data_IF_963991563228
#
_entry.id   IF_963991563228
#
_cell.length_a   1.000
_cell.length_b   1.000
_cell.length_c   1.000
_cell.angle_alpha   90.00
_cell.angle_beta   90.00
_cell.angle_gamma   90.00
#
_symmetry.space_group_name_H-M   'P 1'
#
loop_
_entity.id
_entity.type
_entity.pdbx_description
1 polymer ?
#
# COMPACT_ATOMS: atom_id res chain seq x y z
N UNK A 1 85.69 6.21 5.70
CA UNK A 1 84.77 7.48 5.00
C UNK A 1 85.60 8.28 4.88
N UNK A 2 86.00 9.36 3.61
CA UNK A 2 87.10 10.03 3.86
C UNK A 2 86.21 11.44 4.42
N UNK A 3 87.10 12.48 4.15
CA UNK A 3 86.56 13.71 5.18
C UNK A 3 85.50 14.61 4.19
N UNK A 4 85.49 14.71 2.43
CA UNK A 4 85.25 15.39 1.80
C UNK A 4 83.46 14.73 1.27
N UNK A 5 83.47 12.77 1.84
CA UNK A 5 82.06 12.08 1.87
C UNK A 5 81.44 12.62 3.16
N UNK A 6 82.06 13.27 3.83
CA UNK A 6 81.11 12.97 5.22
C UNK A 6 80.38 14.39 5.35
N UNK A 7 81.58 15.45 4.25
CA UNK A 7 80.98 16.92 4.12
C UNK A 7 79.75 16.55 3.21
N UNK A 8 79.74 16.16 2.26
CA UNK A 8 78.83 15.96 1.18
C UNK A 8 77.29 14.96 1.60
N UNK A 9 77.37 13.93 2.88
CA UNK A 9 76.50 13.41 3.77
C UNK A 9 75.65 14.63 4.37
N UNK A 10 76.35 14.75 4.86
CA UNK A 10 75.83 15.96 5.92
C UNK A 10 75.38 17.18 4.94
N UNK A 11 75.72 17.97 3.85
CA UNK A 11 75.09 18.82 3.48
C UNK A 11 73.77 18.25 2.62
N UNK A 12 73.82 17.11 2.16
CA UNK A 12 72.59 16.26 1.53
C UNK A 12 71.66 15.93 3.02
N UNK A 13 71.98 15.27 4.27
CA UNK A 13 71.14 15.20 5.17
C UNK A 13 70.33 16.78 5.44
N UNK A 14 70.91 17.56 5.61
CA UNK A 14 70.83 18.64 6.34
C UNK A 14 69.60 19.49 5.04
N UNK A 15 70.01 19.67 3.44
CA UNK A 15 68.78 19.54 2.80
C UNK A 15 67.74 18.79 2.88
N UNK A 16 68.08 17.39 3.28
CA UNK A 16 66.50 16.72 3.17
C UNK A 16 66.17 16.82 4.79
N UNK A 17 66.61 17.30 5.59
CA UNK A 17 66.10 17.93 7.14
C UNK A 17 65.07 19.22 6.60
N UNK A 18 65.98 20.12 5.96
CA UNK A 18 64.73 21.74 5.32
C UNK A 18 63.59 20.94 4.47
N UNK A 19 64.00 20.17 3.71
CA UNK A 19 63.06 19.83 2.87
C UNK A 19 61.73 19.36 3.57
N UNK A 20 61.96 18.09 4.32
CA UNK A 20 60.93 18.05 5.34
C UNK A 20 60.00 19.17 5.95
N UNK A 21 61.02 19.63 6.31
CA UNK A 21 60.44 21.01 7.52
C UNK A 21 59.54 21.35 6.60
N UNK A 22 59.63 21.97 5.62
CA UNK A 22 58.69 22.65 4.28
C UNK A 22 57.56 22.14 4.04
N UNK A 23 57.83 21.00 3.67
CA UNK A 23 56.98 20.15 3.74
C UNK A 23 55.86 19.79 4.82
N UNK A 24 56.19 19.78 5.84
CA UNK A 24 55.55 19.53 6.88
C UNK A 24 54.60 21.27 7.58
N UNK A 25 55.61 22.54 7.48
CA UNK A 25 54.65 23.80 7.18
C UNK A 25 53.93 23.69 6.26
N UNK A 26 54.08 23.27 5.03
CA UNK A 26 53.04 23.41 4.04
C UNK A 26 51.71 22.26 4.41
N UNK A 27 51.71 21.23 5.00
CA UNK A 27 50.66 20.75 5.56
C UNK A 27 50.00 21.04 6.94
N UNK A 28 50.41 21.65 8.01
CA UNK A 28 49.95 22.46 8.68
C UNK A 28 49.30 23.84 8.09
N UNK A 29 49.52 24.53 6.94
CA UNK A 29 48.75 25.45 6.79
C UNK A 29 47.93 25.05 5.54
N UNK A 30 47.48 23.68 4.80
CA UNK A 30 46.72 22.61 4.38
C UNK A 30 45.74 22.58 5.44
N UNK A 31 46.02 22.04 6.46
CA UNK A 31 45.22 21.64 7.62
C UNK A 31 44.47 22.76 8.24
N UNK A 32 44.84 24.08 8.65
CA UNK A 32 44.38 24.85 8.80
C UNK A 32 43.47 25.52 8.07
N UNK A 33 43.70 25.69 6.41
CA UNK A 33 42.48 25.93 5.63
C UNK A 33 41.22 24.97 5.58
N UNK A 34 41.34 23.51 5.77
CA UNK A 34 40.29 22.77 5.77
C UNK A 34 39.56 23.32 6.87
N UNK A 35 40.24 23.15 8.13
CA UNK A 35 39.42 23.29 9.47
C UNK A 35 38.66 24.45 9.54
N UNK A 36 39.34 25.89 8.87
CA UNK A 36 38.54 26.93 8.63
C UNK A 36 37.24 26.81 8.01
N UNK A 37 37.30 26.01 6.54
CA UNK A 37 36.55 25.80 5.93
C UNK A 37 35.50 24.72 6.49
N UNK A 38 35.68 23.66 6.97
CA UNK A 38 34.61 23.05 7.75
C UNK A 38 33.78 23.79 9.15
N UNK A 39 34.80 24.73 9.76
CA UNK A 39 34.27 26.14 10.44
C UNK A 39 32.78 26.51 10.24
N UNK A 40 33.43 27.22 9.13
CA UNK A 40 32.64 27.80 7.97
C UNK A 40 31.08 27.09 7.51
N UNK A 41 31.47 26.14 6.85
CA UNK A 41 30.44 24.74 6.80
C UNK A 41 29.38 24.96 8.13
N UNK A 42 30.05 24.87 9.62
CA UNK A 42 29.37 24.38 10.51
C UNK A 42 27.91 25.72 10.51
N UNK A 43 28.60 26.70 10.59
CA UNK A 43 28.55 28.24 11.29
C UNK A 43 26.94 28.60 9.62
N UNK A 44 27.52 27.98 8.41
CA UNK A 44 26.40 28.69 7.19
C UNK A 44 25.41 27.70 7.72
N UNK A 45 25.60 26.10 8.14
CA UNK A 45 24.51 25.10 9.15
C UNK A 45 23.36 25.56 10.29
N UNK A 46 24.63 26.36 11.15
CA UNK A 46 23.67 26.79 12.16
C UNK A 46 22.76 27.99 11.84
N UNK A 47 23.33 28.77 10.77
CA UNK A 47 22.42 29.97 10.39
C UNK A 47 21.28 29.57 9.27
N UNK A 48 21.47 28.57 8.97
CA UNK A 48 20.22 28.08 7.90
C UNK A 48 19.67 26.83 8.80
N UNK A 49 19.42 26.56 10.10
CA UNK A 49 18.91 25.80 10.80
C UNK A 49 17.31 26.03 10.61
N UNK A 50 16.72 25.55 10.05
CA UNK A 50 14.91 26.56 10.01
C UNK A 50 14.45 26.34 11.57
N UNK A 51 14.69 27.80 11.76
CA UNK A 51 14.01 28.78 13.38
C UNK A 51 13.41 27.10 13.60
N UNK A 52 13.40 26.66 14.97
CA UNK A 52 13.36 25.15 15.55
C UNK A 52 11.76 25.74 16.78
N UNK A 53 10.95 26.90 15.94
CA UNK A 53 10.28 27.47 16.29
C UNK A 53 8.87 26.10 16.35
N UNK A 54 9.04 25.57 15.82
CA UNK A 54 7.86 23.81 15.41
C UNK A 54 7.89 23.46 16.88
N UNK A 55 9.64 23.07 16.84
CA UNK A 55 9.77 22.37 17.52
C UNK A 55 9.62 22.68 19.01
N UNK A 56 9.69 24.15 19.32
CA UNK A 56 9.25 24.44 20.35
C UNK A 56 7.95 24.63 20.95
N UNK A 57 7.13 24.83 19.96
CA UNK A 57 5.94 24.41 20.20
C UNK A 57 5.62 23.34 21.26
N UNK A 58 4.30 23.57 21.95
CA UNK A 58 3.89 22.48 23.35
C UNK A 58 3.65 21.24 22.51
N UNK A 59 3.82 20.10 22.55
CA UNK A 59 3.16 18.66 22.07
C UNK A 59 2.05 18.90 21.86
N UNK A 60 1.00 19.34 22.59
CA UNK A 60 -0.63 19.19 22.47
C UNK A 60 -0.95 20.45 21.23
N UNK A 61 0.11 21.47 21.13
CA UNK A 61 -0.17 22.15 19.81
C UNK A 61 0.34 21.22 18.49
N UNK A 62 1.09 20.47 18.94
CA UNK A 62 1.80 20.25 17.78
C UNK A 62 1.12 19.07 17.04
N UNK A 63 0.35 18.27 17.93
CA UNK A 63 -0.95 17.03 17.83
C UNK A 63 -2.22 17.98 17.33
N UNK A 64 -2.47 18.75 17.31
CA UNK A 64 -3.36 19.51 17.24
C UNK A 64 -2.95 20.06 15.33
N UNK A 65 -1.87 20.90 15.46
CA UNK A 65 -1.75 21.20 14.14
C UNK A 65 -1.35 19.38 13.23
N UNK A 66 -0.84 18.73 13.34
CA UNK A 66 -0.95 17.08 13.10
C UNK A 66 -2.40 16.69 12.48
N UNK A 67 -3.55 16.93 13.44
CA UNK A 67 -4.69 16.36 13.24
C UNK A 67 -5.70 17.42 12.15
N UNK A 68 -5.22 18.76 12.23
CA UNK A 68 -5.82 19.69 11.21
C UNK A 68 -4.89 19.44 9.54
N UNK A 69 -3.93 19.06 9.69
CA UNK A 69 -2.76 18.81 8.54
C UNK A 69 -2.92 17.52 7.54
N UNK A 70 -2.86 16.48 8.36
CA UNK A 70 -2.74 15.42 8.17
C UNK A 70 -3.73 13.95 8.74
N UNK A 71 -4.70 14.56 9.41
CA UNK A 71 -5.47 13.40 9.82
C UNK A 71 -7.10 14.14 9.06
N UNK A 72 -7.10 14.20 8.00
CA UNK A 72 -8.90 14.47 7.26
C UNK A 72 -9.81 13.09 8.16
N UNK A 73 -9.12 12.19 8.53
CA UNK A 73 -10.12 11.28 8.61
C UNK A 73 -10.49 9.95 7.95
N UNK A 74 -10.73 10.38 6.37
CA UNK A 74 -10.70 9.51 5.55
C UNK A 74 -9.42 9.94 4.56
N UNK A 75 -8.63 9.14 3.86
CA UNK A 75 -7.70 9.30 2.64
C UNK A 75 -7.73 8.65 1.35
N UNK A 76 -8.54 9.08 0.52
CA UNK A 76 -8.81 8.35 -0.82
C UNK A 76 -7.34 8.20 -1.52
N UNK A 77 -6.81 7.51 -1.93
CA UNK A 77 -6.11 6.89 -2.96
C UNK A 77 -5.92 7.18 -4.21
N UNK A 78 -7.91 7.65 -4.95
CA UNK A 78 -7.98 7.82 -5.59
C UNK A 78 -8.43 9.90 -6.17
N UNK A 79 -7.63 9.96 -7.43
CA UNK A 79 -7.69 11.13 -7.80
C UNK A 79 -9.40 12.00 -8.03
N UNK A 80 -10.44 10.50 -8.34
CA UNK A 80 -11.48 11.38 -8.88
C UNK A 80 -12.40 10.47 -7.60
N UNK A 81 -13.42 11.11 -7.35
CA UNK A 81 -14.43 10.14 -6.88
C UNK A 81 -15.21 9.13 -7.58
N UNK A 82 -15.35 7.81 -7.01
CA UNK A 82 -15.65 6.70 -7.84
C UNK A 82 -16.93 6.68 -7.71
N UNK A 83 -17.72 6.38 -8.66
CA UNK A 83 -19.48 7.21 -8.76
C UNK A 83 -20.02 5.78 -8.26
N UNK A 84 -19.62 4.39 -7.89
CA UNK A 84 -20.65 3.37 -7.82
C UNK A 84 -19.58 2.50 -6.41
N UNK A 85 -18.98 3.50 -5.65
CA UNK A 85 -18.33 2.90 -4.26
C UNK A 85 -19.23 3.50 -3.41
N UNK A 86 -19.77 3.53 -2.29
CA UNK A 86 -20.62 3.84 -1.49
C UNK A 86 -19.38 4.27 -0.43
N UNK A 87 -18.31 3.98 -0.33
CA UNK A 87 -17.24 4.80 0.90
C UNK A 87 -17.02 5.92 -0.11
N UNK A 88 -17.43 6.67 -1.00
CA UNK A 88 -16.81 7.69 -1.97
C UNK A 88 -17.90 8.74 -1.67
N UNK A 89 -19.37 8.23 -0.99
CA UNK A 89 -20.55 9.13 -1.18
C UNK A 89 -19.96 10.85 -0.47
N UNK A 90 -18.95 10.80 1.17
CA UNK A 90 -18.85 11.89 1.47
C UNK A 90 -16.65 12.40 0.96
N UNK A 91 -16.62 11.81 -0.23
CA UNK A 91 -15.49 12.24 -0.94
C UNK A 91 -15.60 13.42 -0.53
N UNK A 92 -16.02 14.41 -1.15
CA UNK A 92 -15.96 15.48 -1.38
C UNK A 92 -15.89 16.53 -0.10
N UNK A 93 -16.28 15.84 0.94
CA UNK A 93 -16.29 16.57 2.54
C UNK A 93 -14.60 16.45 3.15
N UNK A 94 -13.98 15.30 2.78
CA UNK A 94 -12.77 15.22 3.14
C UNK A 94 -11.21 15.78 2.66
N UNK A 95 -10.88 17.16 3.19
CA UNK A 95 -9.43 17.40 2.64
C UNK A 95 -8.56 16.15 2.46
N UNK A 96 -7.48 16.75 1.26
CA UNK A 96 -6.20 16.11 1.30
C UNK A 96 -4.70 16.06 1.91
N UNK A 97 -4.44 15.13 2.86
CA UNK A 97 -3.19 15.41 3.86
C UNK A 97 -2.24 16.33 3.06
N UNK A 98 -1.92 17.09 3.34
CA UNK A 98 -0.46 17.92 3.18
C UNK A 98 0.57 17.24 3.13
N UNK A 99 0.76 16.22 2.55
CA UNK A 99 1.78 15.70 2.01
C UNK A 99 3.40 16.22 2.16
N UNK A 100 3.55 17.46 1.65
CA UNK A 100 4.50 18.33 1.06
C UNK A 100 5.07 18.23 3.10
N UNK A 101 4.56 18.25 4.01
CA UNK A 101 5.09 17.95 5.35
C UNK A 101 5.75 16.50 5.77
N UNK A 102 5.71 15.64 4.98
CA UNK A 102 6.93 14.61 4.51
C UNK A 102 7.75 14.30 4.31
N UNK A 103 8.25 15.93 3.28
CA UNK A 103 9.04 15.59 2.94
C UNK A 103 10.34 17.03 3.43
N UNK A 104 9.85 17.86 4.75
CA UNK A 104 10.46 18.84 5.45
C UNK A 104 11.60 18.44 6.25
N UNK A 105 11.48 17.69 7.09
CA UNK A 105 12.66 17.07 7.80
C UNK A 105 12.30 15.37 8.51
N UNK A 106 13.43 15.27 8.85
CA UNK A 106 13.27 13.73 9.44
C UNK A 106 12.51 13.94 10.86
N UNK A 107 12.44 14.88 11.54
CA UNK A 107 11.22 14.88 12.71
C UNK A 107 10.04 15.19 12.17
N UNK A 108 9.80 16.13 11.66
CA UNK A 108 8.85 16.26 11.15
C UNK A 108 8.21 15.43 10.55
N UNK A 109 8.45 14.30 9.89
CA UNK A 109 8.59 13.49 8.77
C UNK A 109 7.81 12.24 10.18
N UNK A 110 8.87 11.83 11.06
CA UNK A 110 7.82 11.16 11.98
C UNK A 110 6.89 11.07 12.70
N UNK A 111 6.72 12.75 12.86
CA UNK A 111 5.74 13.04 13.74
C UNK A 111 4.43 12.68 12.91
N UNK A 112 4.40 12.85 11.86
CA UNK A 112 3.49 13.51 10.59
C UNK A 112 2.67 12.17 9.85
N UNK A 113 4.15 11.33 10.14
CA UNK A 113 3.49 10.51 9.39
C UNK A 113 2.54 9.42 10.67
N UNK A 114 3.06 9.44 11.61
CA UNK A 114 2.51 8.59 12.65
C UNK A 114 1.05 9.37 12.54
N UNK A 115 0.75 10.41 12.40
CA UNK A 115 -0.83 10.62 12.91
C UNK A 115 -1.31 10.57 11.59
N UNK A 116 -0.56 10.53 10.55
CA UNK A 116 -1.18 10.28 9.24
C UNK A 116 -1.74 8.91 8.69
N UNK A 117 -1.38 7.57 9.63
CA UNK A 117 -1.59 6.54 9.45
C UNK A 117 -2.38 6.25 10.48
N UNK A 118 -1.98 6.71 12.06
CA UNK A 118 -3.02 6.24 12.97
C UNK A 118 -3.99 6.29 13.39
N UNK A 119 -4.46 7.97 12.53
CA UNK A 119 -5.84 8.55 12.99
C UNK A 119 -6.74 8.57 11.89
N UNK A 120 -6.27 8.18 10.49
CA UNK A 120 -6.83 7.78 8.83
C UNK A 120 -7.48 6.53 8.77
N UNK A 121 -8.16 6.55 8.21
CA UNK A 121 -8.98 5.22 7.41
C UNK A 121 -8.72 5.42 5.71
N UNK A 122 -7.61 4.53 5.49
CA UNK A 122 -6.97 3.94 4.46
C UNK A 122 -8.52 3.98 3.12
N UNK A 123 -8.31 4.64 2.28
CA UNK A 123 -9.30 3.91 1.32
C UNK A 123 -8.76 3.66 0.05
N UNK A 124 -8.54 2.24 -0.19
CA UNK A 124 -8.31 1.77 -1.16
C UNK A 124 -9.33 1.31 -2.06
N UNK A 125 -9.27 1.95 -3.45
CA UNK A 125 -9.84 1.71 -4.25
C UNK A 125 -9.35 0.75 -5.51
N UNK A 126 -10.02 -0.29 -6.05
CA UNK A 126 -9.42 -0.95 -6.73
C UNK A 126 -8.14 -0.51 -8.42
N UNK A 127 -9.04 0.55 -8.48
CA UNK A 127 -7.53 1.09 -9.29
C UNK A 127 -6.42 2.18 -8.43
N UNK A 128 -6.26 1.71 -7.37
CA UNK A 128 -4.93 2.62 -6.32
C UNK A 128 -4.03 1.62 -7.03
N UNK A 129 -2.84 2.66 -7.37
CA UNK A 129 -2.15 2.51 -8.46
C UNK A 129 -0.53 3.14 -6.80
N UNK A 130 0.26 2.55 -6.36
CA UNK A 130 1.44 3.05 -5.69
C UNK A 130 1.01 2.34 -4.42
N UNK A 131 0.20 1.65 -3.41
CA UNK A 131 0.29 1.04 -3.06
C UNK A 131 1.41 0.03 -1.79
N UNK A 132 2.16 -0.22 -3.28
CA UNK A 132 3.74 -0.99 -2.85
C UNK A 132 4.36 0.47 -2.24
N UNK A 133 4.64 1.74 -2.18
CA UNK A 133 5.02 2.81 -2.18
C UNK A 133 4.89 2.71 -0.78
N UNK A 134 3.98 2.27 0.15
CA UNK A 134 3.27 2.36 1.09
C UNK A 134 3.07 0.84 2.31
N UNK A 135 3.57 -0.33 1.84
CA UNK A 135 3.35 -0.77 2.20
C UNK A 135 4.55 -1.86 2.25
N UNK A 136 5.11 -1.70 0.75
CA UNK A 136 6.51 -2.48 -0.23
C UNK A 136 7.97 -1.73 -0.24
N UNK A 137 8.78 -2.96 -0.16
CA UNK A 137 10.53 -2.39 0.01
C UNK A 137 10.59 -2.76 0.88
N UNK A 138 11.91 -3.45 0.86
CA UNK A 138 13.32 -3.95 1.95
C UNK A 138 13.27 -2.45 2.92
N UNK A 139 14.09 -3.00 3.77
CA UNK A 139 14.54 -2.31 4.54
C UNK A 139 15.82 -1.76 4.15
N UNK A 140 16.57 -0.71 3.45
CA UNK A 140 17.83 0.13 3.26
C UNK A 140 17.81 0.55 5.02
N UNK A 141 18.46 0.27 5.77
CA UNK A 141 18.60 0.88 6.65
C UNK A 141 19.07 2.46 7.14
N UNK A 142 19.21 3.27 6.18
CA UNK A 142 19.57 4.67 5.84
C UNK A 142 18.47 5.76 5.96
N UNK A 143 17.27 5.19 5.28
CA UNK A 143 16.29 5.73 5.02
C UNK A 143 15.06 5.75 5.73
N UNK A 144 14.39 7.04 6.48
CA UNK A 144 13.09 6.73 6.99
C UNK A 144 11.85 6.83 6.00
N UNK A 145 11.64 5.16 5.54
CA UNK A 145 10.69 4.96 4.84
C UNK A 145 9.11 5.21 5.05
N UNK A 146 8.52 5.47 4.05
CA UNK A 146 7.22 5.72 4.68
C UNK A 146 6.26 4.86 4.58
N UNK A 147 7.07 3.37 3.85
CA UNK A 147 6.59 2.20 3.88
C UNK A 147 6.37 1.44 5.51
N UNK A 148 7.65 1.96 6.73
CA UNK A 148 7.94 1.32 7.84
C UNK A 148 6.55 2.07 8.79
N UNK A 149 6.56 2.84 8.58
CA UNK A 149 5.13 4.03 9.09
C UNK A 149 3.91 3.28 8.81
N UNK A 150 3.48 3.03 7.79
CA UNK A 150 2.31 2.28 7.21
C UNK A 150 2.24 1.14 7.80
N UNK A 151 3.24 -0.21 7.87
CA UNK A 151 3.23 -1.37 8.85
C UNK A 151 3.19 -1.02 10.53
N UNK A 152 3.72 0.12 10.91
CA UNK A 152 3.69 0.47 12.07
C UNK A 152 2.88 0.57 12.85
N UNK A 153 2.09 1.90 12.39
CA UNK A 153 0.95 2.55 12.67
C UNK A 153 -0.49 2.98 11.98
N UNK A 154 -0.88 2.15 10.55
CA UNK A 154 -1.76 1.87 9.96
C UNK A 154 -2.74 1.28 10.68
N UNK A 155 -3.78 2.06 11.25
CA UNK A 155 -4.80 1.53 12.17
C UNK A 155 -6.05 0.88 11.56
N UNK A 156 -6.48 1.44 10.31
CA UNK A 156 -7.87 1.60 9.52
C UNK A 156 -7.28 1.46 8.28
N UNK A 157 -8.00 0.39 7.72
CA UNK A 157 -8.22 0.06 6.14
C UNK A 157 -9.79 0.05 5.53
N UNK A 158 -9.75 0.34 4.62
CA UNK A 158 -10.95 0.06 3.59
C UNK A 158 -10.43 -0.39 2.29
N UNK A 159 -11.04 -1.33 2.03
CA UNK A 159 -10.67 -2.30 0.45
C UNK A 159 -12.14 -2.19 -0.46
N UNK A 160 -11.90 -2.30 -1.52
CA UNK A 160 -12.77 -2.87 -2.39
C UNK A 160 -12.27 -3.26 -4.14
N UNK A 161 -13.16 -4.25 -4.63
CA UNK A 161 -12.99 -5.34 -5.29
C UNK A 161 -13.65 -5.04 -6.94
N UNK A 162 -13.68 -3.90 -7.02
CA UNK A 162 -14.35 -3.75 -8.42
C UNK A 162 -13.68 -3.59 -9.32
N UNK A 163 -13.15 -4.73 -10.00
CA UNK A 163 -11.94 -4.96 -11.14
C UNK A 163 -12.70 -4.40 -12.72
N UNK A 164 -13.43 -4.00 -12.46
CA UNK A 164 -14.11 -3.40 -14.24
C UNK A 164 -13.69 -2.35 -14.36
N UNK A 165 -13.27 -1.51 -13.73
CA UNK A 165 -12.64 -0.20 -14.39
C UNK A 165 -11.03 -0.48 -15.04
N UNK A 166 -10.19 -1.71 -13.75
CA UNK A 166 -9.05 -1.85 -14.43
C UNK A 166 -8.41 -2.29 -15.83
N UNK A 167 -7.64 -1.17 -16.21
CA UNK A 167 -7.23 -0.96 -17.60
C UNK A 167 -6.62 -2.64 -18.16
N UNK A 168 -7.06 -3.30 -19.49
CA UNK A 168 -6.20 -4.13 -19.75
C UNK A 168 -4.48 -4.13 -20.17
N UNK A 169 -3.81 -4.12 -19.25
CA UNK A 169 -2.42 -3.96 -19.53
C UNK A 169 -1.88 -4.42 -20.49
N UNK A 170 -2.33 -5.73 -20.64
CA UNK A 170 -1.42 -6.92 -21.75
C UNK A 170 -2.54 -8.15 -22.06
N UNK A 171 -3.19 -7.62 -22.82
CA UNK A 171 -4.30 -8.57 -23.50
C UNK A 171 -3.76 -9.45 -24.30
N UNK A 172 -2.85 -9.92 -24.41
CA UNK A 172 -1.72 -10.71 -25.59
C UNK A 172 -0.88 -11.80 -24.52
N UNK A 173 -0.26 -11.07 -23.82
CA UNK A 173 -0.24 -12.11 -22.31
C UNK A 173 -1.39 -12.83 -21.47
N UNK A 174 -2.38 -12.46 -21.33
CA UNK A 174 -3.58 -12.78 -20.81
C UNK A 174 -4.12 -13.91 -21.59
N UNK A 175 -3.47 -14.03 -22.69
CA UNK A 175 -4.90 -15.09 -23.81
C UNK A 175 -3.72 -16.14 -23.82
N UNK A 176 -2.36 -15.53 -23.52
CA UNK A 176 -1.60 -16.83 -23.86
C UNK A 176 -1.37 -17.34 -22.60
N UNK A 177 -0.96 -16.52 -21.32
CA UNK A 177 -1.35 -17.64 -20.29
C UNK A 177 -2.41 -18.38 -20.29
N UNK A 178 -4.00 -17.77 -20.20
CA UNK A 178 -5.40 -18.56 -19.88
C UNK A 178 -4.91 -20.06 -21.01
N UNK A 179 -4.36 -19.73 -22.39
CA UNK A 179 -4.03 -21.30 -23.50
C UNK A 179 -3.23 -22.21 -22.60
N UNK A 180 -2.45 -21.63 -21.67
CA UNK A 180 -1.17 -22.25 -21.49
C UNK A 180 -1.88 -23.37 -19.94
N UNK A 181 -2.19 -22.55 -19.11
CA UNK A 181 -3.79 -23.48 -18.27
C UNK A 181 -4.70 -23.84 -18.57
N UNK A 182 -5.28 -23.99 -19.79
CA UNK A 182 -6.40 -24.75 -20.24
C UNK A 182 -5.36 -26.09 -20.94
N UNK A 183 -4.29 -25.75 -21.57
CA UNK A 183 -2.93 -27.32 -22.15
C UNK A 183 -2.70 -27.54 -21.04
N UNK A 184 -2.53 -27.56 -19.69
CA UNK A 184 -2.26 -27.48 -18.88
C UNK A 184 -3.10 -28.87 -17.96
N UNK A 185 -4.31 -28.88 -17.86
CA UNK A 185 -5.18 -30.24 -18.02
C UNK A 185 -5.49 -31.08 -18.93
N UNK A 186 -4.89 -32.49 -18.64
CA UNK A 186 -5.12 -33.42 -19.39
C UNK A 186 -6.47 -34.41 -18.90
N UNK A 187 -7.18 -34.84 -20.25
CA UNK A 187 -7.39 -34.34 -21.47
C UNK A 187 -7.51 -33.13 -21.66
N UNK A 188 -7.34 -32.31 -22.36
CA UNK A 188 -7.68 -31.48 -23.66
C UNK A 188 -8.22 -31.23 -24.86
N UNK A 189 -8.72 -30.90 -24.95
CA UNK A 189 -9.24 -30.21 -26.71
C UNK A 189 -8.46 -29.00 -26.87
N UNK A 190 -7.39 -29.14 -27.87
CA UNK A 190 -7.23 -28.13 -28.76
C UNK A 190 -8.11 -26.58 -28.31
N UNK A 191 -7.32 -25.69 -27.78
CA UNK A 191 -8.07 -24.28 -27.77
C UNK A 191 -8.38 -23.93 -29.30
N UNK A 192 -7.63 -23.82 -30.62
CA UNK A 192 -8.13 -23.65 -31.31
C UNK A 192 -9.75 -24.36 -32.05
N UNK A 193 -9.84 -25.82 -31.41
CA UNK A 193 -10.92 -26.48 -32.15
C UNK A 193 -12.38 -26.11 -30.78
N UNK A 194 -11.90 -25.52 -30.21
CA UNK A 194 -13.23 -24.97 -29.15
C UNK A 194 -14.11 -23.98 -29.70
N UNK A 195 -15.26 -23.64 -29.67
CA UNK A 195 -16.42 -22.98 -30.09
C UNK A 195 -15.87 -21.42 -29.24
N UNK A 196 -16.72 -20.06 -29.76
CA UNK A 196 -16.35 -19.31 -29.25
C UNK A 196 -16.88 -19.25 -27.57
N UNK A 197 -17.78 -19.33 -27.69
CA UNK A 197 -18.55 -19.45 -26.30
C UNK A 197 -18.23 -20.65 -25.39
N UNK A 198 -17.40 -21.54 -25.71
CA UNK A 198 -16.82 -22.86 -24.89
C UNK A 198 -15.15 -22.13 -24.74
N UNK A 199 -14.58 -21.21 -25.76
CA UNK A 199 -13.22 -20.72 -25.23
C UNK A 199 -13.56 -19.04 -24.47
N UNK A 200 -14.79 -18.86 -24.48
CA UNK A 200 -14.88 -17.04 -23.35
C UNK A 200 -15.18 -18.26 -22.02
N UNK A 201 -16.05 -19.45 -21.67
CA UNK A 201 -16.35 -20.18 -20.71
C UNK A 201 -14.71 -20.51 -19.78
N UNK A 202 -13.94 -20.99 -20.82
CA UNK A 202 -12.78 -21.28 -20.59
C UNK A 202 -11.57 -20.46 -20.05
N UNK A 203 -11.80 -19.10 -21.00
CA UNK A 203 -11.08 -18.35 -20.66
C UNK A 203 -11.69 -17.13 -19.07
N UNK A 204 -12.89 -17.65 -18.94
CA UNK A 204 -13.53 -16.60 -17.66
C UNK A 204 -13.13 -17.07 -16.59
N UNK A 205 -12.97 -17.97 -16.04
CA UNK A 205 -12.28 -18.22 -14.93
C UNK A 205 -10.81 -18.04 -14.42
N UNK A 206 -9.78 -18.49 -15.00
CA UNK A 206 -8.53 -17.68 -15.01
C UNK A 206 -8.45 -16.35 -15.40
N UNK A 207 -9.14 -15.84 -16.45
CA UNK A 207 -9.16 -14.04 -16.14
C UNK A 207 -9.88 -13.47 -15.14
N UNK A 208 -10.75 -14.09 -14.92
CA UNK A 208 -11.16 -13.66 -13.43
C UNK A 208 -10.11 -13.52 -11.85
N UNK A 209 -9.66 -15.17 -12.21
CA UNK A 209 -8.30 -15.13 -10.75
C UNK A 209 -7.26 -14.18 -10.93
N UNK A 210 -6.85 -13.92 -11.85
CA UNK A 210 -5.65 -13.18 -12.52
C UNK A 210 -6.21 -11.89 -12.00
N UNK A 211 -7.27 -10.90 -12.08
CA UNK A 211 -7.26 -9.75 -12.09
C UNK A 211 -7.55 -9.98 -10.43
N UNK A 212 -8.15 -10.69 -10.06
CA UNK A 212 -8.30 -10.76 -8.28
C UNK A 212 -6.69 -11.31 -7.42
N UNK A 213 -6.09 -11.66 -8.69
CA UNK A 213 -4.47 -11.73 -7.88
C UNK A 213 -3.73 -10.82 -6.92
N UNK A 214 -4.10 -9.58 -8.14
CA UNK A 214 -3.74 -8.38 -7.68
C UNK A 214 -3.54 -7.67 -6.51
N UNK A 215 -5.79 -7.50 -6.44
CA UNK A 215 -6.27 -6.95 -5.52
C UNK A 215 -6.09 -7.78 -4.19
N UNK A 216 -6.04 -9.20 -4.40
CA UNK A 216 -5.12 -10.13 -3.48
C UNK A 216 -3.60 -9.79 -2.80
N UNK A 217 -2.99 -9.70 -3.64
CA UNK A 217 -1.38 -9.40 -3.25
C UNK A 217 -1.45 -7.92 -2.54
N UNK A 218 -2.29 -6.99 -2.42
CA UNK A 218 -2.78 -5.97 -1.85
C UNK A 218 -3.00 -6.11 -0.67
N UNK A 219 -4.20 -6.40 -0.42
CA UNK A 219 -4.68 -7.25 0.51
C UNK A 219 -4.11 -7.92 1.67
N UNK A 220 -2.98 -8.99 0.87
CA UNK A 220 -1.86 -9.98 2.12
C UNK A 220 -1.27 -8.99 2.19
N UNK A 221 -0.47 -7.90 1.61
CA UNK A 221 0.18 -7.09 1.82
C UNK A 221 0.03 -6.26 3.44
N UNK A 222 -1.09 -5.72 2.97
CA UNK A 222 -1.91 -4.77 4.52
C UNK A 222 -2.04 -5.47 5.47
N UNK A 223 -2.81 -6.94 5.31
CA UNK A 223 -2.95 -7.67 6.84
C UNK A 223 -1.57 -7.86 6.97
N UNK A 224 -0.61 -9.09 6.33
CA UNK A 224 0.22 -9.33 7.06
C UNK A 224 1.43 -8.50 7.57
N UNK A 225 1.47 -6.97 6.63
CA UNK A 225 2.42 -6.03 6.80
C UNK A 225 2.34 -4.74 8.11
N UNK A 226 1.15 -4.97 8.13
CA UNK A 226 0.60 -3.62 9.01
C UNK A 226 0.30 -4.10 10.33
N UNK A 227 1.20 -4.59 11.03
CA UNK A 227 1.29 -5.37 13.11
C UNK A 227 0.45 -4.30 13.67
N UNK A 228 0.14 -2.61 12.99
CA UNK A 228 -0.88 -2.35 13.71
C UNK A 228 -2.40 -2.03 13.23
N UNK A 229 -2.63 -2.72 12.35
CA UNK A 229 -3.77 -2.68 11.55
C UNK A 229 -4.73 -3.16 12.99
N UNK A 230 -6.30 -2.40 13.12
CA UNK A 230 -6.91 -2.50 14.07
C UNK A 230 -8.53 -2.44 13.66
N UNK A 231 -8.77 -1.93 12.83
CA UNK A 231 -9.57 -2.51 11.79
C UNK A 231 -10.17 -2.64 10.37
N UNK A 232 -10.38 -3.51 9.46
CA UNK A 232 -10.43 -3.80 8.26
C UNK A 232 -11.55 -3.34 7.69
N UNK A 233 -11.81 -2.50 6.42
CA UNK A 233 -13.38 -2.78 5.72
C UNK A 233 -12.91 -3.56 4.32
N UNK A 234 -13.88 -4.71 3.99
CA UNK A 234 -14.17 -5.15 3.35
C UNK A 234 -15.72 -4.80 2.35
N UNK A 235 -15.48 -3.76 0.98
CA UNK A 235 -16.57 -3.50 0.19
C UNK A 235 -16.51 -4.99 -0.76
N UNK A 236 -17.39 -5.85 -0.80
CA UNK A 236 -17.75 -6.25 -1.67
C UNK A 236 -18.94 -6.26 -2.98
N UNK A 237 -19.70 -4.80 -2.96
CA UNK A 237 -20.51 -4.78 -3.47
C UNK A 237 -20.90 -4.78 -4.93
N UNK A 238 -19.88 -4.38 -5.22
CA UNK A 238 -19.19 -4.70 -6.86
C UNK A 238 -18.27 -5.68 -7.01
N UNK A 239 -18.21 -6.54 -6.32
CA UNK A 239 -17.15 -8.01 -6.26
C UNK A 239 -17.51 -8.22 -7.49
N UNK A 240 -17.30 -7.90 -8.99
CA UNK A 240 -18.40 -9.25 -10.24
C UNK A 240 -16.76 -9.02 -10.93
N UNK A 241 -16.98 -10.26 -11.79
CA UNK A 241 -15.38 -10.66 -13.15
C UNK A 241 -15.82 -9.21 -13.51
N UNK A 242 -14.55 -8.94 -14.21
CA UNK A 242 -14.21 -7.86 -15.06
C UNK A 242 -15.63 -7.64 -16.27
N UNK A 243 -15.97 -8.62 -16.66
CA UNK A 243 -17.35 -8.19 -17.70
C UNK A 243 -18.67 -7.70 -16.55
N UNK A 244 -19.12 -8.46 -15.68
CA UNK A 244 -20.08 -8.44 -14.52
C UNK A 244 -20.92 -9.42 -15.03
N UNK A 245 -20.25 -10.34 -15.21
CA UNK A 245 -21.29 -11.65 -15.47
C UNK A 245 -21.74 -12.49 -14.37
N UNK A 246 -20.82 -12.21 -13.28
CA UNK A 246 -20.73 -13.37 -12.13
C UNK A 246 -20.29 -12.34 -11.27
N UNK A 247 -20.40 -12.75 -9.72
CA UNK A 247 -20.10 -13.03 -8.54
C UNK A 247 -18.56 -13.57 -8.23
N UNK A 248 -17.32 -12.64 -7.92
CA UNK A 248 -16.28 -13.17 -7.61
C UNK A 248 -15.97 -13.36 -6.56
N UNK A 249 -16.91 -13.05 -5.10
CA UNK A 249 -15.98 -12.58 -3.88
C UNK A 249 -15.57 -14.18 -3.60
N UNK A 250 -15.79 -15.39 -4.03
CA UNK A 250 -14.76 -16.66 -4.01
C UNK A 250 -13.41 -16.03 -4.38
N UNK A 251 -13.57 -15.85 -5.61
CA UNK A 251 -12.05 -15.62 -6.27
C UNK A 251 -10.96 -14.14 -5.33
N UNK A 252 -11.53 -13.32 -5.01
CA UNK A 252 -11.15 -12.22 -3.77
C UNK A 252 -11.00 -12.75 -2.73
N UNK A 253 -11.54 -13.71 -2.03
CA UNK A 253 -10.88 -14.38 -0.99
C UNK A 253 -10.55 -15.53 -0.91
N UNK A 254 -10.88 -16.16 -1.85
CA UNK A 254 -10.36 -17.63 -1.80
C UNK A 254 -9.00 -18.00 -1.32
N UNK A 255 -7.78 -17.40 -2.28
CA UNK A 255 -7.04 -17.61 -2.31
C UNK A 255 -6.30 -17.26 -0.76
N UNK A 256 -6.48 -16.08 0.25
CA UNK A 256 -6.07 -16.25 1.00
C UNK A 256 -6.42 -17.42 2.14
N UNK A 257 -7.59 -18.32 1.60
CA UNK A 257 -7.73 -19.37 2.24
C UNK A 257 -6.40 -20.68 2.34
N UNK A 258 -6.00 -20.32 0.65
CA UNK A 258 -4.94 -21.54 0.74
C UNK A 258 -3.48 -20.87 1.16
N UNK A 259 -2.92 -19.69 1.35
CA UNK A 259 -1.71 -19.31 1.59
C UNK A 259 -1.41 -19.84 3.10
N UNK A 260 -2.11 -19.38 4.16
CA UNK A 260 -2.80 -20.07 5.51
C UNK A 260 -2.19 -18.46 6.01
N UNK A 261 -2.92 -18.54 7.95
CA UNK A 261 -2.88 -17.98 8.97
C UNK A 261 -2.31 -16.51 8.81
N UNK A 262 -3.67 -15.77 8.17
CA UNK A 262 -3.60 -14.09 8.60
C UNK A 262 -3.76 -14.02 10.13
N UNK A 263 -3.13 -12.96 10.60
CA UNK A 263 -3.85 -12.67 11.80
C UNK A 263 -4.67 -11.34 11.11
N UNK A 264 -6.21 -11.82 11.56
CA UNK A 264 -7.02 -10.56 11.72
C UNK A 264 -6.80 -9.37 12.32
N UNK A 265 -7.14 -8.32 12.05
CA UNK A 265 -7.71 -7.30 13.28
C UNK A 265 -8.31 -7.50 13.82
N UNK A 266 -8.80 -6.83 15.25
CA UNK A 266 -9.91 -6.90 16.00
C UNK A 266 -11.17 -6.79 15.71
N UNK A 267 -11.46 -5.54 14.23
CA UNK A 267 -12.65 -5.03 13.86
C UNK A 267 -12.40 -5.83 12.10
N UNK A 268 -13.13 -6.97 12.01
CA UNK A 268 -13.13 -6.76 10.12
C UNK A 268 -15.06 -6.33 10.12
N UNK A 269 -15.17 -5.17 8.96
CA UNK A 269 -16.60 -5.16 8.43
C UNK A 269 -16.67 -5.70 7.18
N UNK A 270 -17.41 -6.25 6.74
CA UNK A 270 -17.57 -6.66 5.36
C UNK A 270 -18.93 -5.82 4.61
N UNK A 271 -18.88 -5.26 3.68
CA UNK A 271 -20.00 -4.77 3.39
C UNK A 271 -20.62 -5.22 1.76
N UNK A 272 -21.89 -5.42 1.24
CA UNK A 272 -22.27 -5.80 0.10
C UNK A 272 -22.15 -6.99 -0.55
N UNK A 273 -21.97 -8.07 0.96
CA UNK A 273 -22.24 -9.56 0.43
C UNK A 273 -23.54 -10.00 -0.08
N UNK A 274 -23.91 -10.71 -0.73
CA UNK A 274 -25.02 -10.46 -1.99
C UNK A 274 -26.02 -11.64 -0.65
N UNK A 275 -25.80 -12.69 -0.27
CA UNK A 275 -26.42 -13.75 0.60
C UNK A 275 -25.66 -14.46 1.53
N UNK A 276 -26.50 -15.03 2.37
CA UNK A 276 -26.16 -15.78 3.32
C UNK A 276 -24.43 -16.31 3.05
N UNK A 277 -24.85 -17.37 1.61
CA UNK A 277 -23.43 -18.59 1.61
C UNK A 277 -22.39 -17.51 0.98
N UNK A 278 -22.18 -16.52 0.37
CA UNK A 278 -21.09 -15.31 0.89
C UNK A 278 -20.81 -15.03 1.87
N UNK A 279 -21.41 -15.25 3.06
CA UNK A 279 -21.41 -14.62 4.35
C UNK A 279 -20.78 -15.36 4.91
N UNK A 280 -21.08 -17.18 4.92
CA UNK A 280 -20.52 -17.92 5.52
C UNK A 280 -19.08 -18.37 4.68
N UNK A 281 -18.43 -17.71 3.48
CA UNK A 281 -17.63 -17.98 2.78
C UNK A 281 -16.87 -17.28 3.32
N UNK A 282 -17.05 -15.95 3.65
CA UNK A 282 -16.14 -14.93 4.01
C UNK A 282 -16.16 -15.24 5.61
N UNK A 283 -16.80 -15.49 6.32
CA UNK A 283 -16.76 -15.68 7.46
C UNK A 283 -15.87 -17.09 7.95
N UNK A 284 -16.28 -18.28 6.77
CA UNK A 284 -15.30 -19.36 6.98
C UNK A 284 -13.59 -18.50 6.85
N UNK A 285 -13.47 -17.94 5.96
CA UNK A 285 -12.00 -17.59 5.76
C UNK A 285 -11.04 -16.32 6.56
N UNK A 286 -11.92 -15.34 7.68
CA UNK A 286 -11.78 -14.32 8.36
C UNK A 286 -12.02 -14.77 9.66
N UNK A 287 -13.04 -15.98 10.11
CA UNK A 287 -13.03 -16.98 11.36
C UNK A 287 -12.35 -18.53 11.30
N UNK A 288 -11.40 -18.37 10.26
CA UNK A 288 -10.47 -19.75 10.25
C UNK A 288 -9.36 -19.25 11.22
N UNK A 289 -9.22 -19.75 12.79
CA UNK A 289 -8.14 -19.26 13.45
C UNK A 289 -7.07 -20.32 13.27
N UNK A 290 -5.71 -19.87 13.09
CA UNK A 290 -4.66 -20.66 13.34
C UNK A 290 -3.53 -20.53 14.26
N UNK A 291 -3.98 -19.18 14.79
CA UNK A 291 -2.82 -18.26 15.90
C UNK A 291 -3.35 -17.07 16.83
N UNK A 292 -3.51 -17.77 17.83
CA UNK A 292 -4.35 -17.14 19.48
C UNK A 292 -5.99 -16.85 19.18
N UNK A 293 -6.13 -16.69 20.33
CA UNK A 293 -7.58 -16.16 21.42
C UNK A 293 -7.47 -14.13 20.20
N UNK A 294 -8.29 -14.09 19.80
CA UNK A 294 -8.49 -12.69 19.27
C UNK A 294 -10.03 -11.98 19.53
N UNK A 295 -10.20 -11.43 19.61
CA UNK A 295 -11.87 -10.95 20.17
C UNK A 295 -12.20 -10.02 18.64
N UNK A 296 -12.00 -11.17 17.81
CA UNK A 296 -12.25 -10.49 16.21
C UNK A 296 -13.93 -10.24 16.33
N UNK A 297 -14.41 -8.69 16.14
CA UNK A 297 -16.21 -8.84 15.57
C UNK A 297 -16.02 -8.47 13.95
N UNK A 298 -16.86 -9.28 13.41
CA UNK A 298 -16.81 -9.41 12.04
C UNK A 298 -18.79 -9.10 11.86
N UNK A 299 -18.83 -8.01 11.17
CA UNK A 299 -19.54 -7.12 10.77
C UNK A 299 -20.27 -7.14 9.40
N UNK A 300 -21.18 -8.18 9.18
CA UNK A 300 -21.85 -8.07 8.15
C UNK A 300 -22.87 -6.65 8.03
N UNK A 301 -23.00 -5.70 7.14
CA UNK A 301 -24.10 -4.88 6.80
C UNK A 301 -24.86 -5.24 5.10
N UNK A 302 -25.71 -4.24 4.86
CA UNK A 302 -26.46 -4.77 3.60
C UNK A 302 -26.29 -4.57 2.81
N UNK A 303 -26.69 -5.68 1.80
CA UNK A 303 -26.27 -5.20 0.10
C UNK A 303 -27.03 -4.14 0.02
N UNK A 304 -25.49 -2.81 -0.60
CA UNK A 304 -27.11 -2.06 -0.87
C UNK A 304 -26.74 -1.63 -2.43
N UNK A 305 -27.46 -1.98 -3.54
CA UNK A 305 -27.12 -1.50 -5.18
C UNK A 305 -27.30 -0.56 -5.30
N UNK A 306 -25.85 0.04 -5.79
CA UNK A 306 -25.42 1.42 -6.53
C UNK A 306 -26.77 1.99 -7.66
N UNK A 307 -27.09 2.69 -7.59
CA UNK A 307 -28.14 3.55 -8.46
C UNK A 307 -27.36 2.99 -9.79
N UNK A 308 -26.54 2.71 -10.24
CA UNK A 308 -25.87 2.19 -11.50
C UNK A 308 -25.54 0.88 -11.97
N UNK A 309 -25.68 0.32 -10.60
CA UNK A 309 -25.95 -1.34 -10.92
C UNK A 309 -27.05 -1.41 -11.57
N UNK A 310 -27.61 -0.35 -13.08
CA UNK A 310 -28.49 -0.22 -13.54
C UNK A 310 -27.76 -0.79 -15.21
N UNK A 311 -28.41 -1.92 -16.03
CA UNK A 311 -27.59 -2.43 -17.27
C UNK A 311 -27.73 -0.96 -18.21
N UNK A 312 -26.15 -0.42 -18.59
CA UNK A 312 -26.14 0.22 -19.77
C UNK A 312 -27.32 0.09 -20.75
N UNK A 313 -27.86 1.17 -21.07
CA UNK A 313 -29.30 1.15 -21.93
C UNK A 313 -28.95 -0.09 -23.28
N UNK A 314 -27.42 0.06 -23.52
CA UNK A 314 -26.81 -0.61 -25.28
C UNK A 314 -26.38 -1.88 -24.73
N UNK A 315 -26.13 -2.07 -23.53
CA UNK A 315 -25.33 -3.38 -22.90
C UNK A 315 -26.62 -4.91 -23.56
N UNK A 316 -26.04 -5.20 -24.83
CA UNK A 316 -26.98 -6.61 -25.52
C UNK A 316 -27.47 -7.84 -24.46
N UNK A 317 -26.61 -8.00 -23.39
CA UNK A 317 -27.24 -8.34 -21.96
C UNK A 317 -27.34 -7.55 -21.22
N UNK A 318 -28.55 -8.08 -20.47
CA UNK A 318 -28.74 -7.64 -18.82
C UNK A 318 -28.15 -8.34 -17.77
N UNK A 319 -26.56 -7.36 -17.77
CA UNK A 319 -26.33 -7.66 -16.82
C UNK A 319 -26.46 -7.76 -15.21
N UNK A 320 -27.37 -7.31 -14.65
CA UNK A 320 -27.83 -7.17 -13.40
C UNK A 320 -29.40 -7.93 -13.63
N UNK A 321 -29.99 -8.33 -14.71
CA UNK A 321 -31.09 -9.23 -14.74
C UNK A 321 -31.18 -10.16 -14.14
N UNK A 322 -30.21 -11.08 -13.43
CA UNK A 322 -30.08 -12.67 -13.23
C UNK A 322 -29.94 -12.31 -11.71
N UNK A 323 -29.26 -10.80 -10.83
CA UNK A 323 -29.77 -11.10 -9.40
C UNK A 323 -31.60 -10.55 -9.50
N UNK A 324 -32.47 -11.80 -9.46
CA UNK A 324 -33.41 -11.86 -8.31
C UNK A 324 -33.66 -10.93 -7.14
N UNK A 325 -34.52 -10.53 -6.78
CA UNK A 325 -34.74 -9.91 -5.03
C UNK A 325 -34.66 -11.16 -4.26
N UNK A 326 -34.98 -12.63 -4.74
CA UNK A 326 -34.77 -13.63 -3.89
C UNK A 326 -32.50 -14.33 -3.62
N UNK A 327 -32.50 -14.00 -4.49
CA UNK A 327 -30.94 -13.83 -4.10
C UNK A 327 -30.62 -12.86 -3.54
N UNK A 328 -30.42 -12.16 -3.41
CA UNK A 328 -30.48 -10.88 -2.84
C UNK A 328 -31.21 -10.74 -1.08
N UNK A 329 -30.78 -10.99 -0.06
CA UNK A 329 -30.70 -10.87 1.32
C UNK A 329 -30.78 -9.31 2.05
N UNK A 330 -32.12 -8.46 1.02
CA UNK A 330 -31.88 -7.21 0.92
C UNK A 330 -32.72 -6.89 2.51
N UNK A 331 -32.99 -8.23 3.65
CA UNK A 331 -33.52 -7.44 4.89
C UNK A 331 -32.26 -7.54 5.61
N UNK A 332 -31.70 -7.90 5.53
CA UNK A 332 -30.41 -7.85 6.42
C UNK A 332 -29.58 -6.29 7.10
N UNK A 333 -29.54 -5.53 7.83
CA UNK A 333 -29.22 -4.72 8.21
C UNK A 333 -27.73 -4.73 8.92
N UNK A 334 -27.69 -5.72 9.75
CA UNK A 334 -26.51 -5.93 10.44
C UNK A 334 -26.12 -7.05 10.99
N UNK A 335 -25.24 -7.86 10.53
CA UNK A 335 -25.17 -9.10 11.51
C UNK A 335 -23.53 -8.76 11.98
N UNK A 336 -23.40 -9.43 13.29
CA UNK A 336 -22.58 -9.21 14.35
C UNK A 336 -21.70 -10.99 15.02
N UNK A 337 -20.42 -11.22 14.53
CA UNK A 337 -19.72 -12.17 15.20
C UNK A 337 -18.65 -11.98 16.25
N UNK A 338 -18.97 -12.63 17.09
CA UNK A 338 -17.82 -11.89 17.98
C UNK A 338 -17.62 -13.84 18.31
N UNK A 339 -16.47 -14.03 17.75
CA UNK A 339 -15.27 -15.30 18.23
C UNK A 339 -14.56 -15.63 18.86
#
# INVERSE_FOLDING_TARGET
>A
MDADTYKEVKKELEARREARRAKLERAELEAADELAEIERLEMINQTRAPSGLFERLPQELRDQIWGYCVAPGKIFFSKTKIQNDNRFHDFDIYEKPHYSLLAVSRSIRKQAAKVLFEENQMIFAHTTTGFHILLGGSDDEDDIRLNSFGQRYLRSASFTFDVRSLPIEDALRDAADIRRLHAAHTPHTPWSSLADEERAHEAHYPGVQRVYDHAQALMEALIWHSEGLKSIEFNLANCYCRFGCCRAVNSAFGMIFETGRYRWPDHVRVLGTKNRKERDYVHAIVGCRYVYESDNEIVFEKFEAGEQMVDPPDAGRKFWGHLIEDDLEVELEREVFKE
#
